data_IF_147992358910
#
_entry.id   IF_147992358910
#
_cell.length_a   1.000
_cell.length_b   1.000
_cell.length_c   1.000
_cell.angle_alpha   90.00
_cell.angle_beta   90.00
_cell.angle_gamma   90.00
#
_symmetry.space_group_name_H-M   'P 1'
#
loop_
_entity.id
_entity.type
_entity.pdbx_description
1 polymer ?
#
# COMPACT_ATOMS: atom_id res chain seq x y z
N UNK A 1 -9.19 -19.09 2.53
CA UNK A 1 -9.47 -19.92 1.13
C UNK A 1 -8.27 -19.86 0.53
N UNK A 2 -8.49 -21.25 0.14
CA UNK A 2 -7.32 -22.09 -0.82
C UNK A 2 -7.27 -21.23 -1.88
N UNK A 3 -6.51 -20.73 -2.93
CA UNK A 3 -6.40 -20.68 -4.18
C UNK A 3 -6.19 -21.69 -4.79
N UNK A 4 -6.89 -21.35 -6.08
CA UNK A 4 -6.52 -22.54 -7.09
C UNK A 4 -5.09 -22.71 -7.56
N UNK A 5 -4.66 -23.79 -7.28
CA UNK A 5 -3.20 -24.51 -7.46
C UNK A 5 -3.37 -24.61 -9.24
N UNK A 6 -2.69 -23.78 -9.80
CA UNK A 6 -2.12 -24.45 -11.47
C UNK A 6 -0.60 -23.48 -11.43
N UNK A 7 -0.18 -24.58 -12.35
CA UNK A 7 1.12 -24.82 -12.45
C UNK A 7 1.14 -24.44 -13.83
N UNK A 8 2.28 -23.08 -13.89
CA UNK A 8 2.47 -22.78 -15.59
C UNK A 8 4.13 -22.56 -15.25
N UNK A 9 4.86 -23.30 -16.20
CA UNK A 9 6.34 -23.18 -16.30
C UNK A 9 6.89 -23.97 -14.81
N UNK A 10 6.45 -24.62 -14.37
CA UNK A 10 7.15 -24.82 -13.25
C UNK A 10 8.15 -24.41 -12.10
N UNK A 11 6.39 -22.81 -11.95
CA UNK A 11 6.26 -21.85 -10.79
C UNK A 11 5.15 -22.22 -10.23
N UNK A 12 4.73 -21.80 -8.96
CA UNK A 12 3.59 -22.20 -7.60
C UNK A 12 3.09 -20.39 -8.14
N UNK A 13 2.43 -20.06 -9.19
CA UNK A 13 1.51 -19.06 -9.11
C UNK A 13 0.32 -18.84 -7.99
N UNK A 14 0.97 -18.41 -7.10
CA UNK A 14 -0.44 -17.67 -6.21
C UNK A 14 -1.08 -16.69 -6.75
N UNK A 15 -2.76 -16.81 -7.92
CA UNK A 15 -3.66 -16.59 -8.25
C UNK A 15 -3.93 -15.52 -7.41
N UNK A 16 -3.24 -14.64 -6.46
CA UNK A 16 -4.22 -13.12 -5.97
C UNK A 16 -5.25 -13.07 -6.79
N UNK A 17 -6.26 -12.61 -6.36
CA UNK A 17 -7.50 -12.45 -7.24
C UNK A 17 -7.38 -11.46 -8.03
N UNK A 18 -7.63 -10.83 -9.18
CA UNK A 18 -7.19 -9.88 -10.01
C UNK A 18 -7.75 -8.18 -9.26
N UNK A 19 -7.08 -8.36 -9.49
CA UNK A 19 -7.54 -6.56 -8.55
C UNK A 19 -8.56 -5.71 -9.28
N UNK A 20 -8.40 -5.93 -10.95
CA UNK A 20 -10.16 -6.13 -11.08
C UNK A 20 -11.17 -6.51 -10.83
N UNK A 21 -11.13 -8.03 -10.50
CA UNK A 21 -12.04 -8.82 -9.67
C UNK A 21 -12.54 -8.11 -8.43
N UNK A 22 -11.73 -8.00 -7.62
CA UNK A 22 -11.98 -6.94 -6.44
C UNK A 22 -12.32 -5.53 -6.52
N UNK A 23 -12.32 -5.02 -7.34
CA UNK A 23 -12.43 -3.32 -7.50
C UNK A 23 -14.12 -3.69 -8.39
N UNK A 24 -14.51 -5.12 -9.45
CA UNK A 24 -15.66 -4.69 -9.72
C UNK A 24 -16.60 -5.39 -8.70
N UNK A 25 -16.47 -5.99 -7.58
CA UNK A 25 -17.31 -6.59 -6.79
C UNK A 25 -16.96 -5.31 -5.69
N UNK A 26 -16.87 -4.84 -5.59
CA UNK A 26 -16.50 -3.50 -4.82
C UNK A 26 -17.77 -2.53 -5.30
N UNK A 27 -17.09 -2.06 -6.43
CA UNK A 27 -18.01 -0.84 -7.18
C UNK A 27 -19.44 -1.47 -7.46
N UNK A 28 -20.06 -3.07 -7.87
CA UNK A 28 -21.38 -3.41 -8.10
C UNK A 28 -21.89 -3.02 -6.44
N UNK A 29 -20.66 -3.70 -5.19
CA UNK A 29 -22.03 -3.57 -3.94
C UNK A 29 -21.69 -2.12 -3.56
N UNK A 30 -20.84 -1.16 -3.90
CA UNK A 30 -20.77 0.13 -3.85
C UNK A 30 -22.41 1.14 -4.31
N UNK A 31 -22.73 0.46 -5.47
CA UNK A 31 -24.07 0.66 -6.11
C UNK A 31 -25.31 0.00 -6.18
N UNK A 32 -25.50 -1.16 -4.82
CA UNK A 32 -26.41 -2.02 -4.38
C UNK A 32 -26.84 -0.89 -3.65
N UNK A 33 -26.38 -0.13 -2.38
CA UNK A 33 -26.76 0.36 -1.44
C UNK A 33 -26.70 2.27 -1.29
N UNK A 34 -28.29 2.38 -0.09
CA UNK A 34 -28.10 3.69 -0.41
C UNK A 34 -26.72 4.10 1.23
N UNK A 35 -25.81 4.59 0.90
CA UNK A 35 -24.49 4.53 2.37
C UNK A 35 -25.07 5.69 2.99
N UNK A 36 -25.82 6.91 2.61
CA UNK A 36 -26.37 7.78 3.85
C UNK A 36 -27.48 7.11 4.23
N UNK A 37 -27.83 6.60 4.29
CA UNK A 37 -29.14 5.27 4.66
C UNK A 37 -28.43 4.84 6.44
N UNK A 38 -28.91 5.26 7.15
CA UNK A 38 -28.28 4.98 8.64
C UNK A 38 -28.48 2.96 9.36
N UNK A 39 -29.39 2.69 8.24
CA UNK A 39 -30.35 1.78 8.59
C UNK A 39 -29.80 -0.11 7.38
N UNK A 40 -28.73 0.52 7.06
CA UNK A 40 -28.07 -0.65 5.79
C UNK A 40 -28.16 -2.10 7.03
N UNK A 41 -28.69 -3.08 6.18
CA UNK A 41 -28.33 -4.48 6.87
C UNK A 41 -27.24 -4.93 6.23
N UNK A 42 -26.28 -5.19 6.44
CA UNK A 42 -25.30 -6.19 5.40
C UNK A 42 -25.85 -7.44 5.50
N UNK A 43 -24.88 -8.17 4.61
CA UNK A 43 -24.67 -9.65 4.59
C UNK A 43 -23.09 -9.92 4.53
N UNK A 44 -22.38 -10.98 5.70
CA UNK A 44 -21.52 -11.75 5.44
C UNK A 44 -20.60 -11.73 4.22
N UNK A 45 -21.33 -11.94 3.37
CA UNK A 45 -20.60 -11.89 1.90
C UNK A 45 -19.73 -10.16 1.02
N UNK A 46 -20.86 -9.19 1.98
CA UNK A 46 -20.50 -7.72 1.75
C UNK A 46 -19.15 -7.44 2.49
N UNK A 47 -19.16 -7.65 3.47
CA UNK A 47 -18.49 -7.60 4.84
C UNK A 47 -17.25 -8.02 4.01
N UNK A 48 -17.22 -9.37 3.51
CA UNK A 48 -15.66 -10.01 2.44
C UNK A 48 -15.27 -9.15 1.62
N UNK A 49 -16.35 -8.61 0.55
CA UNK A 49 -16.07 -7.75 -0.23
C UNK A 49 -15.12 -6.27 0.32
N UNK A 50 -15.39 -5.68 1.17
CA UNK A 50 -14.90 -4.42 1.42
C UNK A 50 -13.44 -5.11 2.58
N UNK A 51 -13.86 -6.23 3.21
CA UNK A 51 -12.40 -6.66 3.64
C UNK A 51 -11.42 -7.39 2.69
N UNK A 52 -12.05 -7.88 1.52
CA UNK A 52 -10.76 -8.00 0.41
C UNK A 52 -10.21 -6.85 -0.25
N UNK A 53 -10.98 -5.76 -0.61
CA UNK A 53 -10.37 -4.75 -1.12
C UNK A 53 -9.54 -3.84 0.23
N UNK A 54 -9.43 -3.83 1.01
CA UNK A 54 -8.75 -3.44 2.05
C UNK A 54 -7.23 -4.00 1.90
N UNK A 55 -7.24 -5.68 1.99
CA UNK A 55 -6.31 -6.50 1.63
C UNK A 55 -5.20 -5.85 0.15
N UNK A 56 -6.37 -6.63 -0.46
CA UNK A 56 -6.17 -5.99 -1.63
C UNK A 56 -5.05 -3.96 -2.08
N UNK A 57 -5.79 -3.53 -1.51
CA UNK A 57 -4.70 -2.20 -0.66
C UNK A 57 -3.12 -2.19 -0.14
N UNK A 58 -2.97 -3.43 -0.01
CA UNK A 58 -1.79 -3.88 0.99
C UNK A 58 -1.80 -3.90 2.62
N UNK A 59 -2.87 -3.12 3.07
CA UNK A 59 -3.20 -3.18 4.34
C UNK A 59 -2.97 -4.48 5.35
N UNK A 60 -2.68 -5.12 6.29
CA UNK A 60 -2.59 -5.98 6.97
C UNK A 60 -3.36 -5.57 7.83
N UNK A 61 -4.81 -6.47 8.18
CA UNK A 61 -5.68 -6.01 8.79
C UNK A 61 -6.21 -7.19 8.74
N UNK A 62 -7.18 -7.70 10.31
CA UNK A 62 -7.60 -8.72 10.67
C UNK A 62 -9.15 -8.46 10.57
N UNK A 63 -9.62 -7.70 9.90
CA UNK A 63 -11.33 -7.26 9.24
C UNK A 63 -11.44 -6.09 9.22
N UNK A 64 -12.73 -6.36 9.21
CA UNK A 64 -13.61 -5.11 8.79
C UNK A 64 -14.62 -5.65 9.99
N UNK A 65 -15.46 -4.04 10.64
CA UNK A 65 -15.96 -4.23 11.44
C UNK A 65 -17.18 -2.94 11.63
N UNK A 66 -18.39 -3.70 12.09
CA UNK A 66 -19.41 -2.51 11.63
C UNK A 66 -19.27 -1.34 13.02
N UNK A 67 -18.72 -0.34 12.59
CA UNK A 67 -18.46 1.02 13.73
C UNK A 67 -17.90 2.15 12.97
N UNK A 68 -18.22 3.10 13.55
CA UNK A 68 -17.55 4.23 13.26
C UNK A 68 -16.86 4.50 14.04
N UNK A 69 -15.93 5.00 13.65
CA UNK A 69 -14.41 5.34 14.17
C UNK A 69 -14.21 7.52 13.97
N UNK A 70 -14.20 7.52 15.28
CA UNK A 70 -13.61 8.55 15.80
C UNK A 70 -12.46 9.12 16.36
N UNK A 71 -11.67 10.08 15.74
CA UNK A 71 -10.46 10.53 16.47
C UNK A 71 -10.54 12.02 17.09
N UNK A 72 -9.71 12.01 18.41
CA UNK A 72 -10.17 13.35 18.41
C UNK A 72 -8.56 13.71 18.16
N UNK A 73 -8.30 15.17 17.75
CA UNK A 73 -7.20 15.96 17.14
C UNK A 73 -6.35 15.51 17.94
N UNK A 74 -5.07 15.05 18.06
CA UNK A 74 -4.03 14.49 18.54
C UNK A 74 -2.64 14.74 17.94
N UNK A 75 -3.12 15.73 17.86
CA UNK A 75 -1.34 16.25 17.52
C UNK A 75 -1.39 17.43 18.88
N UNK A 76 -1.09 17.12 19.62
CA UNK A 76 -1.29 17.69 21.64
C UNK A 76 -0.72 18.97 21.07
N UNK A 77 -2.23 19.72 21.34
CA UNK A 77 -2.42 21.00 22.57
C UNK A 77 -4.14 20.60 22.97
N UNK A 78 -4.37 21.12 24.54
CA UNK A 78 -5.51 21.32 24.50
C UNK A 78 -6.48 22.56 23.89
N UNK A 79 -6.54 21.92 22.44
CA UNK A 79 -7.16 22.65 21.54
C UNK A 79 -8.72 22.99 22.01
N UNK A 80 -8.83 24.35 22.41
CA UNK A 80 -9.85 24.98 22.83
C UNK A 80 -11.35 24.71 22.55
N UNK A 81 -12.03 23.18 21.28
CA UNK A 81 -13.08 23.21 21.27
C UNK A 81 -13.38 21.97 21.48
N UNK A 82 -12.74 20.50 21.71
CA UNK A 82 -12.47 19.41 21.63
C UNK A 82 -13.35 18.39 20.76
N UNK A 83 -12.94 19.26 19.63
CA UNK A 83 -14.01 18.70 18.29
C UNK A 83 -13.42 17.04 17.56
N UNK A 84 -14.42 16.28 17.85
CA UNK A 84 -14.19 15.40 16.96
C UNK A 84 -14.20 14.79 15.72
N UNK A 85 -12.94 14.65 14.92
CA UNK A 85 -13.27 14.43 13.76
C UNK A 85 -13.53 12.78 13.66
N UNK A 86 -14.61 12.59 12.32
CA UNK A 86 -15.21 11.49 12.25
C UNK A 86 -14.11 11.10 11.29
N UNK A 87 -13.33 9.72 10.80
CA UNK A 87 -12.50 8.88 9.91
C UNK A 87 -13.40 8.75 8.65
N UNK A 88 -13.72 8.23 9.25
CA UNK A 88 -15.41 6.71 8.05
C UNK A 88 -16.75 7.48 8.06
N UNK A 89 -16.61 8.75 6.89
CA UNK A 89 -18.22 9.62 6.87
C UNK A 89 -19.07 9.19 6.14
N UNK A 90 -18.85 7.99 5.08
CA UNK A 90 -19.73 7.19 4.44
C UNK A 90 -19.77 6.22 4.84
N UNK A 91 -18.56 5.19 4.77
CA UNK A 91 -18.47 3.86 5.53
C UNK A 91 -19.19 3.70 6.50
N UNK A 92 -19.69 2.97 6.77
CA UNK A 92 -20.38 2.52 7.99
C UNK A 92 -19.43 1.19 8.65
N UNK A 93 -18.18 0.66 8.28
CA UNK A 93 -17.50 -0.16 8.80
C UNK A 93 -16.12 0.59 9.16
N UNK A 94 -15.62 0.01 9.92
CA UNK A 94 -13.99 0.45 10.42
C UNK A 94 -13.30 -1.09 10.51
N UNK A 95 -12.16 -0.57 10.13
CA UNK A 95 -11.20 -1.43 9.61
C UNK A 95 -9.97 -2.22 11.19
N UNK A 96 -9.82 -3.63 11.48
CA UNK A 96 -9.01 -3.58 12.37
C UNK A 96 -7.93 -4.28 12.23
N UNK A 97 -6.71 -3.45 12.73
CA UNK A 97 -5.45 -4.51 12.40
C UNK A 97 -5.10 -5.44 12.72
N UNK A 98 -3.94 -6.03 13.12
CA UNK A 98 -3.42 -7.66 13.28
C UNK A 98 -4.13 -8.09 14.95
N UNK A 99 -3.31 -6.68 15.92
CA UNK A 99 -4.36 -7.18 16.92
C UNK A 99 -5.64 -7.14 17.85
N UNK A 100 -6.22 -6.73 16.78
CA UNK A 100 -8.09 -6.26 16.64
C UNK A 100 -8.07 -4.49 17.56
N UNK A 101 -6.97 -4.27 17.26
CA UNK A 101 -7.56 -2.58 17.74
C UNK A 101 -8.00 -1.77 16.19
N UNK A 102 -8.27 -0.58 16.38
CA UNK A 102 -9.07 0.22 15.39
C UNK A 102 -7.74 0.77 14.21
N UNK A 103 -7.49 0.80 13.01
CA UNK A 103 -6.77 1.13 12.34
C UNK A 103 -7.50 1.95 11.75
N UNK A 104 -6.56 3.62 11.48
CA UNK A 104 -6.88 4.52 11.84
C UNK A 104 -7.14 4.25 9.82
N UNK A 105 -5.65 4.31 9.38
CA UNK A 105 -5.32 4.65 8.15
C UNK A 105 -6.24 4.10 7.42
N UNK A 106 -6.35 2.57 7.28
CA UNK A 106 -7.05 1.67 6.66
C UNK A 106 -8.85 2.00 6.51
N UNK A 107 -9.14 2.37 7.81
CA UNK A 107 -10.00 2.77 8.77
C UNK A 107 -10.97 4.04 6.96
N UNK A 108 -9.78 5.24 7.09
CA UNK A 108 -10.08 6.51 6.26
C UNK A 108 -9.64 6.17 4.92
N UNK A 109 -8.77 5.20 4.48
CA UNK A 109 -8.53 4.87 3.20
C UNK A 109 -10.17 3.89 2.85
N UNK A 110 -10.53 3.00 3.16
CA UNK A 110 -11.64 2.18 3.07
C UNK A 110 -13.13 3.24 2.67
N UNK A 111 -13.19 4.65 3.98
CA UNK A 111 -14.04 5.68 3.21
C UNK A 111 -13.45 6.32 2.25
N UNK A 112 -12.61 6.57 1.64
CA UNK A 112 -12.21 7.33 0.57
C UNK A 112 -12.64 6.44 -0.73
N UNK A 113 -12.05 5.23 -0.61
CA UNK A 113 -12.40 4.21 -1.96
C UNK A 113 -14.03 4.02 -2.29
N UNK A 114 -14.57 3.76 -1.17
CA UNK A 114 -16.51 3.72 -1.49
C UNK A 114 -16.73 5.09 -1.87
N UNK A 115 -16.44 6.49 -0.84
CA UNK A 115 -16.88 7.62 -1.39
C UNK A 115 -16.45 7.95 -2.94
N UNK A 116 -15.37 7.49 -3.77
CA UNK A 116 -15.46 7.62 -4.89
C UNK A 116 -15.74 6.41 -5.61
N UNK A 117 -16.36 5.43 -5.45
CA UNK A 117 -17.12 4.81 -5.92
C UNK A 117 -18.66 4.71 -6.25
N UNK A 118 -19.12 5.43 -5.12
CA UNK A 118 -20.19 6.01 -4.82
C UNK A 118 -20.56 7.34 -5.72
N UNK A 119 -19.74 8.44 -5.78
CA UNK A 119 -20.11 9.72 -6.21
C UNK A 119 -19.16 10.13 -7.42
N UNK A 120 -18.41 9.23 -7.93
CA UNK A 120 -17.57 9.26 -8.69
C UNK A 120 -16.43 10.14 -8.29
N UNK A 121 -15.00 10.61 -9.19
CA UNK A 121 -14.16 10.97 -9.42
C UNK A 121 -14.71 12.78 -9.58
N UNK A 122 -14.23 13.29 -7.99
CA UNK A 122 -14.02 14.70 -7.98
C UNK A 122 -14.94 16.06 -8.76
N UNK A 123 -16.42 15.51 -9.85
CA UNK A 123 -17.27 15.87 -10.09
C UNK A 123 -18.55 14.84 -9.88
N UNK A 124 -19.71 15.21 -8.85
CA UNK A 124 -20.61 14.89 -9.35
C UNK A 124 -21.25 14.77 -10.55
N UNK A 125 -21.20 13.09 -11.23
CA UNK A 125 -21.83 13.65 -11.92
C UNK A 125 -22.44 12.12 -12.25
N UNK A 126 -23.49 11.62 -12.09
CA UNK A 126 -24.49 10.65 -12.16
C UNK A 126 -24.05 9.67 -13.32
N UNK A 127 -23.15 9.65 -13.88
CA UNK A 127 -23.15 9.01 -15.26
C UNK A 127 -21.36 8.20 -15.74
N UNK A 128 -20.36 8.44 -14.63
CA UNK A 128 -19.45 7.63 -14.68
C UNK A 128 -19.80 6.36 -14.77
N UNK A 129 -19.10 5.84 -15.98
CA UNK A 129 -19.82 3.85 -16.34
C UNK A 129 -18.80 3.26 -15.21
N UNK A 130 -19.68 2.21 -14.63
CA UNK A 130 -19.17 1.20 -14.27
C UNK A 130 -17.93 0.92 -14.69
N UNK A 131 -17.29 0.57 -15.55
CA UNK A 131 -16.30 0.12 -16.05
C UNK A 131 -15.20 1.75 -15.72
N UNK A 132 -15.64 2.71 -15.83
CA UNK A 132 -14.93 3.84 -15.51
C UNK A 132 -14.32 4.31 -13.56
N UNK A 133 -15.37 3.69 -13.33
CA UNK A 133 -15.65 3.30 -11.61
C UNK A 133 -14.09 2.36 -11.18
N UNK A 134 -14.89 0.86 -11.92
CA UNK A 134 -14.01 0.09 -11.99
C UNK A 134 -12.51 0.25 -12.35
N UNK A 135 -11.98 0.89 -12.91
CA UNK A 135 -10.42 1.22 -13.66
C UNK A 135 -9.91 1.80 -12.50
N UNK A 136 -11.14 2.89 -11.89
CA UNK A 136 -10.46 4.00 -10.62
C UNK A 136 -9.99 3.46 -9.67
N UNK A 137 -10.70 2.53 -9.52
CA UNK A 137 -10.74 1.66 -7.61
C UNK A 137 -9.45 1.25 -7.84
N UNK A 138 -9.60 0.11 -9.27
CA UNK A 138 -8.41 -0.71 -9.49
C UNK A 138 -6.76 0.35 -9.70
N UNK A 139 -6.73 1.65 -9.90
CA UNK A 139 -5.67 2.56 -9.60
C UNK A 139 -5.61 2.70 -8.52
N UNK A 140 -6.52 3.07 -7.77
CA UNK A 140 -6.28 3.66 -6.49
C UNK A 140 -5.90 2.13 -5.47
N UNK A 141 -6.20 1.12 -5.43
CA UNK A 141 -5.92 0.06 -5.26
C UNK A 141 -4.12 -0.32 -5.09
N UNK A 142 -4.17 -0.42 -6.55
CA UNK A 142 -2.65 -0.35 -7.07
C UNK A 142 -1.80 0.69 -6.66
N UNK A 143 -2.18 1.95 -6.26
CA UNK A 143 -1.30 3.04 -5.92
C UNK A 143 -1.11 2.87 -4.59
N UNK A 144 -1.82 2.08 -3.55
CA UNK A 144 -1.88 1.81 -2.25
C UNK A 144 -0.97 0.58 -1.82
N UNK A 145 -0.68 -0.43 -2.87
CA UNK A 145 0.33 -1.33 -2.21
C UNK A 145 1.48 -0.85 -1.96
N UNK A 146 2.02 -1.30 -0.98
CA UNK A 146 3.65 -0.65 -0.73
C UNK A 146 4.60 -1.37 -1.59
N UNK A 147 6.11 -0.74 -2.01
CA UNK A 147 7.00 -1.47 -2.60
C UNK A 147 7.44 -2.47 -1.70
N UNK A 148 7.57 -3.15 -2.40
CA UNK A 148 8.27 -4.99 -1.42
C UNK A 148 9.69 -4.67 -1.38
N UNK A 149 9.91 -4.74 -0.30
CA UNK A 149 11.24 -4.48 0.40
C UNK A 149 12.18 -5.12 -0.48
N UNK A 150 13.54 -4.11 -0.35
CA UNK A 150 14.67 -4.49 -1.71
C UNK A 150 15.98 -5.16 -0.78
N UNK A 151 16.09 -5.63 -0.40
CA UNK A 151 17.61 -6.59 -0.16
C UNK A 151 18.59 -6.25 -0.89
N UNK A 152 19.09 -5.28 0.30
CA UNK A 152 20.49 -4.67 -0.35
C UNK A 152 21.79 -5.03 0.20
N UNK A 153 22.03 -6.27 1.05
CA UNK A 153 23.07 -7.21 1.81
C UNK A 153 22.67 -8.35 1.74
N UNK A 154 23.95 -8.99 1.51
CA UNK A 154 23.76 -10.63 1.84
C UNK A 154 23.49 -10.81 2.96
N UNK A 155 23.51 -10.28 4.27
CA UNK A 155 22.75 -10.84 5.43
C UNK A 155 21.74 -10.04 5.95
N UNK A 156 20.66 -10.39 4.98
CA UNK A 156 19.46 -9.82 5.11
C UNK A 156 18.95 -8.66 5.33
N UNK A 157 19.54 -7.70 4.73
CA UNK A 157 18.94 -6.18 5.66
C UNK A 157 18.29 -5.42 4.07
N UNK A 158 16.94 -5.40 4.44
CA UNK A 158 16.40 -4.81 3.34
C UNK A 158 15.67 -3.23 4.05
N UNK A 159 15.90 -2.58 2.55
CA UNK A 159 15.50 -1.59 2.19
C UNK A 159 14.02 -1.20 2.08
N UNK A 160 13.24 -0.58 3.14
CA UNK A 160 11.68 -0.60 2.60
C UNK A 160 11.71 1.23 2.52
N UNK A 161 10.22 1.36 1.93
CA UNK A 161 9.80 2.38 1.51
C UNK A 161 9.72 3.77 3.21
N UNK A 162 10.09 4.75 3.43
CA UNK A 162 9.48 5.36 4.22
C UNK A 162 8.30 5.66 4.53
N UNK A 163 7.24 5.28 5.57
CA UNK A 163 6.00 5.73 5.92
C UNK A 163 5.45 6.93 5.14
N UNK A 164 4.11 6.72 4.40
CA UNK A 164 3.41 7.60 3.15
C UNK A 164 3.03 8.46 4.48
N UNK A 165 3.47 9.85 3.81
CA UNK A 165 2.45 11.00 4.97
C UNK A 165 1.05 11.08 4.38
N UNK A 166 0.34 10.24 5.11
CA UNK A 166 -1.29 10.45 4.56
C UNK A 166 -1.84 11.74 4.68
N UNK A 167 -1.28 13.07 4.28
CA UNK A 167 -1.91 13.96 4.82
C UNK A 167 -2.14 14.97 3.15
N UNK A 168 -3.19 14.53 2.44
CA UNK A 168 -3.27 15.40 1.61
C UNK A 168 -4.62 16.30 2.13
N UNK A 169 -4.50 17.37 2.03
CA UNK A 169 -5.86 18.67 2.30
C UNK A 169 -6.72 18.47 0.68
N UNK A 170 -7.66 17.86 1.26
CA UNK A 170 -8.66 17.59 0.05
C UNK A 170 -9.71 16.67 -0.18
N UNK A 171 -10.79 16.41 -0.65
CA UNK A 171 -12.02 15.34 -0.35
C UNK A 171 -11.66 13.76 -0.36
N UNK A 172 -10.30 13.36 0.04
CA UNK A 172 -9.65 12.03 0.09
C UNK A 172 -8.67 11.96 0.85
N UNK A 173 -8.31 12.28 2.06
CA UNK A 173 -7.07 12.89 2.82
C UNK A 173 -6.57 11.46 3.36
N UNK A 174 -7.32 10.51 3.15
CA UNK A 174 -6.48 8.93 3.29
C UNK A 174 -6.08 7.90 2.24
N UNK A 175 -6.16 8.65 0.41
CA UNK A 175 -5.27 7.81 0.10
C UNK A 175 -4.06 7.95 -0.53
N UNK A 176 -3.07 7.13 -0.43
CA UNK A 176 -1.94 6.52 -0.13
C UNK A 176 -0.94 6.70 -1.88
N UNK A 177 -0.18 6.94 -1.96
CA UNK A 177 0.74 6.87 -3.52
C UNK A 177 2.34 6.33 -2.45
N UNK A 178 2.33 4.83 -2.59
CA UNK A 178 3.35 4.54 -2.57
C UNK A 178 4.27 4.14 -4.01
N UNK A 179 5.54 4.46 -3.45
CA UNK A 179 6.63 4.34 -4.64
C UNK A 179 6.81 2.67 -4.99
N UNK A 180 6.87 2.73 -6.62
CA UNK A 180 6.78 1.53 -6.92
C UNK A 180 8.38 1.46 -7.88
N UNK A 181 7.83 0.22 -8.98
CA UNK A 181 9.07 -0.18 -9.61
C UNK A 181 10.21 0.82 -10.74
N UNK A 182 8.55 1.38 -11.02
CA UNK A 182 8.83 2.80 -12.25
C UNK A 182 9.90 3.86 -12.07
N UNK A 183 9.36 4.02 -9.91
CA UNK A 183 9.68 5.55 -9.70
C UNK A 183 11.24 5.67 -9.68
N UNK A 184 12.15 6.76 -10.56
CA UNK A 184 13.23 7.31 -10.12
C UNK A 184 13.81 7.16 -8.82
N UNK A 185 14.91 6.26 -8.65
CA UNK A 185 15.93 6.92 -7.26
C UNK A 185 16.04 8.52 -7.10
N UNK A 186 15.25 8.72 -5.88
CA UNK A 186 15.87 10.07 -4.95
C UNK A 186 17.15 10.45 -4.25
N UNK A 187 17.36 11.52 -3.89
CA UNK A 187 18.72 11.49 -3.00
C UNK A 187 18.32 10.48 -1.59
N UNK A 188 17.17 10.08 -1.10
CA UNK A 188 16.84 9.46 -0.31
C UNK A 188 16.00 8.73 -0.73
N UNK A 189 15.84 7.00 -0.43
CA UNK A 189 15.70 5.92 -1.34
C UNK A 189 15.26 5.05 -0.49
N UNK A 190 14.72 5.20 1.16
CA UNK A 190 13.90 4.91 1.49
C UNK A 190 14.34 4.45 3.51
N UNK A 191 13.57 4.03 4.10
CA UNK A 191 14.91 3.01 5.91
C UNK A 191 15.42 1.71 5.24
N UNK A 192 15.76 1.46 6.64
CA UNK A 192 16.44 0.26 6.69
C UNK A 192 15.61 -0.23 7.98
N UNK A 193 15.15 -1.52 7.73
CA UNK A 193 13.84 -2.02 8.24
C UNK A 193 14.28 -2.26 9.62
N UNK A 194 15.67 -3.08 9.78
CA UNK A 194 16.03 -3.47 11.34
C UNK A 194 16.80 -1.93 11.99
N UNK A 195 17.04 -1.12 11.20
CA UNK A 195 17.20 -0.02 12.60
C UNK A 195 16.97 1.69 12.15
N UNK A 196 15.92 1.89 11.21
CA UNK A 196 14.70 2.56 10.78
C UNK A 196 15.72 3.51 10.35
N UNK A 197 16.90 3.66 10.11
CA UNK A 197 17.94 4.89 9.36
C UNK A 197 17.75 5.07 8.02
N UNK A 198 17.54 6.21 7.92
CA UNK A 198 17.14 6.90 6.77
C UNK A 198 18.61 6.31 5.66
N UNK A 199 18.13 5.60 4.31
CA UNK A 199 19.08 5.03 3.23
C UNK A 199 19.44 6.56 1.97
N UNK A 200 20.76 6.78 2.23
CA UNK A 200 20.95 7.89 1.40
C UNK A 200 21.56 6.89 -0.20
N UNK A 201 21.56 7.65 -1.23
CA UNK A 201 21.52 7.55 -2.32
C UNK A 201 23.30 8.61 -2.45
N UNK A 202 24.31 7.89 -3.28
CA UNK A 202 25.13 8.72 -3.37
C UNK A 202 25.85 8.29 -4.70
N UNK A 203 26.46 9.53 -5.52
CA UNK A 203 27.45 9.09 -6.65
C UNK A 203 28.70 8.83 -5.89
N UNK A 204 29.22 7.41 -6.14
CA UNK A 204 30.48 7.13 -5.30
C UNK A 204 31.71 7.23 -6.70
N UNK A 205 31.46 6.80 -8.09
CA UNK A 205 32.04 7.56 -9.13
C UNK A 205 31.91 7.05 -10.44
N UNK A 206 32.03 7.27 -11.21
CA UNK A 206 31.93 7.79 -12.58
C UNK A 206 31.22 6.49 -13.28
N UNK A 207 31.14 5.10 -12.69
CA UNK A 207 30.85 3.85 -12.81
C UNK A 207 29.62 3.36 -11.90
N UNK A 208 29.91 3.97 -10.40
CA UNK A 208 28.83 3.24 -9.67
C UNK A 208 28.29 4.46 -8.84
N UNK A 209 26.79 4.27 -8.46
CA UNK A 209 26.86 4.58 -7.28
C UNK A 209 26.26 3.88 -6.24
N UNK A 210 26.21 3.99 -5.18
CA UNK A 210 25.78 3.57 -3.88
C UNK A 210 24.50 3.76 -3.08
N UNK A 211 23.84 3.12 -2.02
CA UNK A 211 23.59 3.36 -1.24
C UNK A 211 23.50 2.91 0.16
N UNK A 212 23.55 3.90 0.99
CA UNK A 212 23.70 3.95 2.75
C UNK A 212 23.27 4.17 3.76
N UNK A 213 22.96 3.31 4.59
CA UNK A 213 22.31 3.59 5.82
C UNK A 213 23.23 4.70 6.76
N UNK A 214 22.09 5.90 6.70
CA UNK A 214 22.91 7.03 7.70
C UNK A 214 23.51 6.35 8.85
N UNK A 215 22.40 4.94 9.77
CA UNK A 215 22.73 4.58 11.44
C UNK A 215 23.65 3.96 10.72
N UNK A 216 23.67 2.52 10.75
CA UNK A 216 24.19 1.67 10.40
C UNK A 216 25.73 1.63 9.72
N UNK A 217 25.54 2.55 8.86
CA UNK A 217 26.57 2.47 7.66
C UNK A 217 26.96 1.47 6.29
N UNK A 218 25.91 0.03 6.94
CA UNK A 218 25.46 -0.52 5.70
C UNK A 218 25.34 0.03 4.30
N UNK A 219 25.76 -1.03 3.60
CA UNK A 219 25.81 -0.42 2.17
C UNK A 219 25.75 -1.01 0.65
N UNK A 220 25.45 -1.19 -0.09
CA UNK A 220 25.04 -1.42 -1.53
C UNK A 220 26.10 -0.71 -2.46
N UNK A 221 26.68 -0.97 -3.23
CA UNK A 221 27.05 -0.66 -4.59
C UNK A 221 26.86 -1.33 -5.90
N UNK A 222 26.20 -0.25 -7.25
CA UNK A 222 25.35 -0.54 -7.84
C UNK A 222 25.63 0.06 -9.13
N UNK A 223 25.13 -0.12 -10.06
CA UNK A 223 25.85 0.42 -11.78
C UNK A 223 25.53 2.02 -11.92
N UNK A 224 25.79 2.85 -12.20
CA UNK A 224 25.93 4.52 -12.72
C UNK A 224 23.93 4.37 -13.12
N UNK A 225 24.41 3.26 -14.12
CA UNK A 225 23.29 3.32 -15.08
C UNK A 225 21.56 2.38 -14.50
N UNK A 226 21.77 2.08 -13.66
CA UNK A 226 20.89 2.37 -12.70
C UNK A 226 20.06 3.55 -12.21
N UNK A 227 18.46 3.75 -12.72
CA UNK A 227 18.01 4.82 -12.35
C UNK A 227 16.60 4.60 -11.44
N UNK A 228 15.80 3.05 -11.76
CA UNK A 228 14.61 2.97 -10.87
C UNK A 228 14.55 1.95 -9.83
N UNK A 229 14.09 1.75 -8.69
CA UNK A 229 13.44 1.12 -7.61
C UNK A 229 13.54 -0.63 -8.79
N UNK A 230 13.05 -0.39 -10.03
CA UNK A 230 12.94 -1.85 -10.12
C UNK A 230 13.86 -2.56 -10.79
N UNK A 231 14.72 -1.72 -11.32
CA UNK A 231 16.05 -1.53 -11.89
C UNK A 231 17.43 -2.04 -10.83
N UNK A 232 17.38 -1.44 -9.67
CA UNK A 232 18.21 -1.34 -8.64
C UNK A 232 17.72 -2.55 -7.52
N UNK A 233 16.50 -3.04 -7.43
CA UNK A 233 15.98 -4.85 -7.01
C UNK A 233 16.40 -5.91 -7.96
N UNK A 234 16.53 -5.64 -9.01
CA UNK A 234 17.01 -6.61 -10.17
C UNK A 234 17.95 -6.77 -9.83
N UNK A 235 18.98 -5.93 -10.28
CA UNK A 235 20.34 -5.71 -9.70
C UNK A 235 21.16 -6.35 -8.42
N UNK A 236 20.22 -6.13 -7.60
CA UNK A 236 21.20 -6.42 -6.22
C UNK A 236 20.96 -8.14 -6.11
N UNK A 237 19.56 -8.58 -6.06
CA UNK A 237 18.98 -9.59 -6.63
C UNK A 237 20.40 -11.12 -7.47
N UNK A 238 20.65 -10.07 -8.30
CA UNK A 238 21.53 -10.77 -9.64
C UNK A 238 23.04 -11.05 -8.90
N UNK A 239 23.35 -10.09 -8.24
CA UNK A 239 24.90 -9.79 -7.50
C UNK A 239 24.51 -10.17 -6.65
N UNK A 240 23.38 -10.43 -5.50
CA UNK A 240 23.45 -11.82 -4.24
C UNK A 240 23.45 -13.23 -4.61
N UNK A 241 22.29 -13.64 -6.01
CA UNK A 241 22.50 -14.90 -6.39
C UNK A 241 24.44 -15.15 -6.68
N UNK A 242 24.68 -14.31 -7.88
CA UNK A 242 26.13 -14.50 -8.00
C UNK A 242 27.00 -14.87 -7.44
N UNK A 243 27.24 -14.05 -5.92
CA UNK A 243 27.89 -14.26 -4.56
C UNK A 243 27.86 -15.44 -4.08
N UNK A 244 26.48 -15.92 -3.89
CA UNK A 244 26.06 -17.30 -3.56
C UNK A 244 26.30 -18.58 -4.62
N UNK A 245 26.41 -18.20 -5.54
CA UNK A 245 26.93 -19.16 -6.41
C UNK A 245 28.03 -19.68 -6.36
N UNK A 246 29.01 -18.48 -6.08
CA UNK A 246 30.86 -18.41 -6.38
C UNK A 246 30.88 -18.68 -4.97
N UNK A 247 30.66 -18.84 -4.03
CA UNK A 247 31.01 -19.44 -2.49
C UNK A 247 29.99 -20.89 -2.63
N UNK A 248 29.38 -20.88 -2.97
CA UNK A 248 28.80 -22.59 -3.25
C UNK A 248 29.74 -23.33 -3.91
N UNK A 249 30.19 -22.75 -4.86
CA UNK A 249 31.39 -23.55 -5.74
C UNK A 249 32.85 -23.65 -5.53
N UNK A 250 33.22 -23.21 -4.75
CA UNK A 250 34.63 -22.61 -4.09
C UNK A 250 35.51 -22.16 -5.19
N UNK A 251 35.06 -20.97 -5.66
CA UNK A 251 36.26 -20.40 -6.70
C UNK A 251 36.50 -18.73 -6.09
#
# INVERSE_FOLDING_TARGET
>A
MEGEKKMENGRLIYRTPDIKDIASQFVDLARTHNWNDGKIEFLKDEEEILFKIVRAAGFCVRGVELGRLTIQDKFDVEGENGERKRVNILCPFKVKDLEGDDYIFATGWLDCILRLAVYGGMKRVEKESREKLIKAVSMEIEKSVPLESIMFTKDGDLLVEYPSQSYTSGNFPYFVEHVKDKNVLGPCVGLHDSCGGWIDFKKSSSICNEIVCRKCRKKAVFSNEIKTFGELRRQLELTLAFRQCVRDNNI
#
